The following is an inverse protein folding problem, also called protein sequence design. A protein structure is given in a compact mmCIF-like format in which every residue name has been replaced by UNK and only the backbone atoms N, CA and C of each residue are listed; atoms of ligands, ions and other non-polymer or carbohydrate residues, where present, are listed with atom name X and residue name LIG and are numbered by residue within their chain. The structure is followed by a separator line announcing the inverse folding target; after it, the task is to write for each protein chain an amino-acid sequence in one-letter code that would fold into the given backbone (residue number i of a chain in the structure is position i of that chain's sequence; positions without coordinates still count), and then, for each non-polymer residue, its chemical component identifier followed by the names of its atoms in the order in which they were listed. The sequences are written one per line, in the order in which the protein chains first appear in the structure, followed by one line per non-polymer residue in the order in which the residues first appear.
data_IF_099026314651
#
_entry.id   IF_099026314651
#
_cell.length_a   1.000
_cell.length_b   1.000
_cell.length_c   1.000
_cell.angle_alpha   90.00
_cell.angle_beta   90.00
_cell.angle_gamma   90.00
#
_symmetry.space_group_name_H-M   'P 1'
#
loop_
_entity.id
_entity.type
_entity.pdbx_description
1 polymer ?
#
# COMPACT_ATOMS: atom_id res chain seq x y z
N UNK A 1 13.29 63.86 43.83
CA UNK A 1 12.35 63.06 42.53
C UNK A 1 13.58 61.86 42.11
N UNK A 2 12.96 61.09 42.84
CA UNK A 2 14.06 59.46 42.51
C UNK A 2 13.07 58.74 41.60
N UNK A 3 13.43 58.57 40.29
CA UNK A 3 12.63 57.64 39.27
C UNK A 3 12.84 56.19 39.59
N UNK A 4 11.75 55.61 40.49
CA UNK A 4 12.12 53.82 40.17
C UNK A 4 12.07 52.94 39.28
N UNK A 5 13.18 52.59 38.46
CA UNK A 5 13.15 51.78 37.66
C UNK A 5 12.52 50.37 37.57
N UNK A 6 10.82 50.03 37.49
CA UNK A 6 10.86 48.92 37.42
C UNK A 6 11.55 47.77 36.42
N UNK A 7 12.09 46.64 36.78
CA UNK A 7 12.60 45.80 35.89
C UNK A 7 11.74 44.84 35.93
N UNK A 8 10.72 44.94 34.79
CA UNK A 8 10.11 43.56 35.39
C UNK A 8 10.86 42.20 34.15
N UNK A 9 11.11 41.51 35.19
CA UNK A 9 11.69 40.01 34.63
C UNK A 9 10.46 39.18 34.41
N UNK A 10 10.47 38.95 32.70
CA UNK A 10 9.99 37.99 32.03
C UNK A 10 10.33 36.82 32.45
N UNK A 11 10.05 35.92 33.43
CA UNK A 11 10.53 34.74 33.85
C UNK A 11 9.66 33.48 32.34
N UNK A 12 10.54 33.51 31.13
CA UNK A 12 10.08 32.40 30.69
C UNK A 12 10.01 31.03 31.51
N UNK A 13 9.23 30.32 31.32
CA UNK A 13 9.08 29.11 31.47
C UNK A 13 9.18 28.47 30.77
N UNK A 14 10.58 27.85 30.74
CA UNK A 14 10.20 26.49 29.45
C UNK A 14 9.57 25.61 30.49
N UNK A 15 8.59 25.28 29.93
CA UNK A 15 8.02 23.70 30.09
C UNK A 15 9.12 22.68 29.95
N UNK A 16 9.88 22.38 30.80
CA UNK A 16 10.91 21.31 30.13
C UNK A 16 9.24 20.39 30.07
N UNK A 17 8.71 20.00 29.51
CA UNK A 17 8.45 18.99 28.87
C UNK A 17 8.80 17.43 29.21
N UNK A 18 8.65 16.94 30.52
CA UNK A 18 9.69 15.69 30.82
C UNK A 18 9.77 14.63 29.81
N UNK A 19 10.93 14.41 28.75
CA UNK A 19 11.01 13.45 27.46
C UNK A 19 11.24 11.99 28.80
N UNK A 20 9.63 11.62 28.73
CA UNK A 20 9.18 10.10 29.21
C UNK A 20 10.55 9.40 28.29
N UNK A 21 11.40 8.99 29.07
CA UNK A 21 12.44 7.61 28.66
C UNK A 21 11.04 6.65 28.60
N UNK A 22 11.08 6.26 27.12
CA UNK A 22 10.23 4.80 26.63
C UNK A 22 11.45 4.04 26.68
N UNK A 23 11.06 2.71 27.22
CA UNK A 23 11.73 1.46 27.07
C UNK A 23 10.81 0.13 26.68
N UNK A 24 11.02 0.19 25.30
CA UNK A 24 10.32 -0.94 24.63
C UNK A 24 11.08 -1.74 23.52
N UNK A 25 11.42 -3.02 23.93
CA UNK A 25 11.49 -3.90 22.72
C UNK A 25 10.52 -4.75 22.00
N UNK A 26 10.75 -4.13 20.61
CA UNK A 26 9.60 -4.56 19.46
C UNK A 26 9.94 -5.64 18.46
N UNK A 27 9.34 -5.95 18.33
CA UNK A 27 9.42 -6.93 17.13
C UNK A 27 8.63 -6.60 15.81
N UNK A 28 9.25 -6.42 14.43
CA UNK A 28 8.78 -6.49 13.36
C UNK A 28 8.77 -7.66 12.34
N UNK A 29 6.91 -7.98 12.14
CA UNK A 29 7.20 -8.97 11.19
C UNK A 29 7.64 -8.36 9.58
N UNK A 30 8.06 -8.96 9.25
CA UNK A 30 8.36 -9.13 7.51
C UNK A 30 8.86 -9.75 6.98
N UNK A 31 8.54 -10.01 5.46
CA UNK A 31 8.83 -10.65 4.39
C UNK A 31 10.55 -11.23 4.57
N UNK A 32 10.75 -12.38 3.57
CA UNK A 32 12.27 -13.24 3.41
C UNK A 32 13.01 -11.77 2.90
N UNK A 33 14.29 -12.30 3.71
CA UNK A 33 15.62 -11.38 3.22
C UNK A 33 15.76 -11.60 1.59
N UNK A 34 15.86 -10.12 1.04
CA UNK A 34 15.92 -10.10 -0.86
C UNK A 34 14.49 -9.40 -0.97
N UNK A 35 13.87 -9.21 -0.09
CA UNK A 35 12.23 -8.52 -1.18
C UNK A 35 12.61 -7.24 -0.47
N UNK A 36 11.34 -6.41 -1.33
CA UNK A 36 11.14 -4.91 -1.26
C UNK A 36 10.76 -4.93 0.30
N UNK A 37 9.73 -5.37 0.83
CA UNK A 37 9.09 -5.70 2.28
C UNK A 37 9.94 -5.81 3.42
N UNK A 38 11.36 -6.22 3.11
CA UNK A 38 12.48 -6.89 4.13
C UNK A 38 13.24 -5.61 3.84
N UNK A 39 13.37 -5.18 2.80
CA UNK A 39 14.16 -3.63 2.83
C UNK A 39 13.82 -2.48 3.14
N UNK A 40 12.29 -2.44 3.45
CA UNK A 40 11.55 -1.23 3.63
C UNK A 40 11.73 -1.86 5.12
N UNK A 41 11.64 -2.44 5.36
CA UNK A 41 11.50 -2.82 7.25
C UNK A 41 12.84 -2.22 7.80
N UNK A 42 13.92 -3.25 7.11
CA UNK A 42 15.32 -2.62 7.61
C UNK A 42 15.39 -1.20 7.62
N UNK A 43 15.03 0.20 6.44
CA UNK A 43 14.94 0.90 6.87
C UNK A 43 14.30 1.95 7.85
N UNK A 44 12.92 1.32 7.72
CA UNK A 44 12.10 1.42 9.19
C UNK A 44 12.46 1.54 10.75
N UNK A 45 13.20 0.39 10.54
CA UNK A 45 13.97 -0.31 11.73
C UNK A 45 14.99 0.81 12.12
N UNK A 46 16.16 1.13 11.43
CA UNK A 46 16.80 1.91 11.25
C UNK A 46 16.48 3.60 11.77
N UNK A 47 15.49 3.85 11.41
CA UNK A 47 15.02 5.56 11.73
C UNK A 47 14.35 4.72 13.85
N UNK A 48 13.11 4.11 13.33
CA UNK A 48 12.84 4.37 14.95
C UNK A 48 13.76 3.56 15.79
N UNK A 49 15.02 3.08 15.67
CA UNK A 49 16.21 2.67 16.74
C UNK A 49 16.99 4.48 16.72
N UNK A 50 16.62 5.01 16.34
CA UNK A 50 17.61 6.51 16.72
C UNK A 50 16.41 7.02 17.94
N UNK A 51 15.33 6.65 18.31
CA UNK A 51 14.56 6.86 19.57
C UNK A 51 15.86 6.31 20.96
N UNK A 52 16.14 6.62 22.00
CA UNK A 52 16.60 6.21 23.03
C UNK A 52 15.51 5.35 23.55
N UNK A 53 16.11 4.05 24.12
CA UNK A 53 15.17 3.27 24.81
C UNK A 53 14.32 2.41 23.86
N UNK A 54 13.97 2.61 22.85
CA UNK A 54 13.35 2.20 21.42
C UNK A 54 14.11 0.54 20.77
N UNK A 55 14.10 -0.67 20.56
CA UNK A 55 14.55 -1.56 20.31
C UNK A 55 13.70 -2.04 19.11
N UNK A 56 14.23 -2.98 18.39
CA UNK A 56 13.21 -3.34 17.11
C UNK A 56 14.10 -4.39 16.25
N UNK A 57 13.33 -5.34 16.82
CA UNK A 57 14.08 -7.15 15.90
C UNK A 57 13.15 -7.22 14.78
N UNK A 58 13.80 -7.52 13.15
CA UNK A 58 13.32 -7.73 12.56
C UNK A 58 13.04 -9.52 12.72
N UNK A 59 11.71 -9.63 12.36
CA UNK A 59 11.44 -11.21 12.29
C UNK A 59 10.72 -11.68 11.03
N UNK A 60 11.28 -12.80 10.27
CA UNK A 60 11.13 -13.02 8.53
C UNK A 60 9.89 -13.60 8.75
N UNK A 61 8.45 -13.91 9.47
CA UNK A 61 7.33 -14.38 9.41
C UNK A 61 6.11 -13.78 9.00
N UNK A 62 6.34 -12.74 7.79
CA UNK A 62 4.94 -12.24 7.19
C UNK A 62 5.05 -12.91 5.82
N UNK A 63 4.00 -13.68 4.89
CA UNK A 63 3.60 -14.37 4.01
C UNK A 63 3.57 -12.95 2.84
N UNK A 64 3.28 -12.18 3.37
CA UNK A 64 3.21 -11.09 2.37
C UNK A 64 1.90 -10.12 2.57
N UNK A 65 1.87 -8.61 2.31
CA UNK A 65 1.05 -7.72 2.95
C UNK A 65 -0.08 -7.54 3.44
N UNK A 66 -0.87 -8.83 2.49
CA UNK A 66 -2.68 -9.27 2.88
C UNK A 66 -2.79 -9.77 3.96
N UNK A 67 -1.67 -10.62 4.62
CA UNK A 67 -1.92 -11.30 5.64
C UNK A 67 -1.17 -10.82 6.77
N UNK A 68 -0.71 -9.83 6.41
CA UNK A 68 0.34 -9.17 7.36
C UNK A 68 -0.61 -8.98 9.08
N UNK A 69 -1.49 -8.17 8.39
CA UNK A 69 -2.89 -7.95 9.68
C UNK A 69 -2.51 -9.08 10.70
N UNK A 70 -2.88 -10.34 10.55
CA UNK A 70 -2.85 -11.00 11.22
C UNK A 70 -1.52 -11.00 12.18
N UNK A 71 -0.77 -10.87 12.09
CA UNK A 71 0.69 -10.91 12.63
C UNK A 71 0.64 -10.12 14.34
N UNK A 72 -0.09 -8.71 13.78
CA UNK A 72 -0.50 -7.80 15.17
C UNK A 72 -1.89 -8.66 16.05
N UNK A 73 -2.88 -9.50 15.19
CA UNK A 73 -4.22 -9.27 15.36
C UNK A 73 -3.68 -10.65 16.35
N UNK A 74 -2.73 -11.58 16.10
CA UNK A 74 -2.36 -13.13 16.63
C UNK A 74 -1.03 -13.19 18.26
N UNK A 75 -0.87 -11.51 18.11
CA UNK A 75 0.52 -10.98 18.65
C UNK A 75 2.25 -11.81 18.29
N UNK A 76 1.74 -11.66 17.27
CA UNK A 76 2.85 -12.62 16.98
C UNK A 76 4.57 -11.70 16.12
N UNK A 77 3.70 -10.43 16.10
CA UNK A 77 4.57 -9.14 15.62
C UNK A 77 4.13 -7.81 16.42
N UNK A 78 4.92 -6.58 17.19
CA UNK A 78 4.38 -5.17 17.41
C UNK A 78 4.41 -4.66 16.01
N UNK A 79 5.12 -4.60 15.46
CA UNK A 79 4.70 -3.76 14.16
C UNK A 79 4.81 -4.95 12.71
N UNK A 80 4.23 -4.28 12.13
CA UNK A 80 4.23 -5.06 10.56
C UNK A 80 4.01 -4.27 9.41
N UNK A 81 4.19 -4.57 7.96
CA UNK A 81 4.02 -3.65 6.81
C UNK A 81 2.56 -4.20 6.16
N UNK A 82 1.32 -3.64 5.72
CA UNK A 82 0.12 -4.09 4.91
C UNK A 82 0.49 -3.12 4.01
N UNK A 83 -0.59 -3.34 2.99
CA UNK A 83 -1.34 -2.02 1.92
C UNK A 83 -2.75 -1.36 2.92
N UNK A 84 -2.97 0.03 2.56
CA UNK A 84 -4.40 0.38 3.24
C UNK A 84 -5.64 -0.60 2.64
N UNK A 85 -5.95 -0.97 1.62
CA UNK A 85 -7.08 -1.49 0.95
C UNK A 85 -6.73 -2.89 2.09
N UNK A 86 -5.80 -4.09 2.11
CA UNK A 86 -6.38 -5.17 3.05
C UNK A 86 -6.09 -4.55 4.46
N UNK A 87 -5.33 -3.69 4.92
CA UNK A 87 -5.70 -3.29 6.52
C UNK A 87 -7.35 -2.50 6.54
N UNK A 88 -7.82 -2.29 5.60
CA UNK A 88 -8.81 -1.83 5.95
C UNK A 88 -9.95 -3.02 5.59
N UNK A 89 -9.75 -3.98 4.52
CA UNK A 89 -10.70 -4.76 4.67
C UNK A 89 -10.55 -5.85 6.13
N UNK A 90 -9.11 -6.43 6.43
CA UNK A 90 -9.07 -6.38 7.78
C UNK A 90 -9.79 -6.20 8.81
N UNK A 91 -9.52 -5.05 8.73
CA UNK A 91 -10.43 -4.42 10.03
C UNK A 91 -11.68 -4.37 10.17
N UNK A 92 -12.46 -4.63 8.82
CA UNK A 92 -13.77 -4.37 8.95
C UNK A 92 -14.79 -6.01 8.45
N UNK A 93 -14.03 -7.12 8.42
CA UNK A 93 -14.43 -8.36 8.59
C UNK A 93 -13.83 -9.58 7.79
N UNK A 94 -12.29 -9.11 7.54
CA UNK A 94 -11.42 -9.90 6.89
C UNK A 94 -11.77 -10.07 5.49
N UNK A 95 -10.88 -11.22 5.23
CA UNK A 95 -10.58 -11.22 3.58
C UNK A 95 -10.64 -12.58 3.21
N UNK A 96 -11.80 -13.16 3.11
CA UNK A 96 -12.36 -14.37 2.86
C UNK A 96 -11.34 -15.55 1.64
N UNK A 97 -11.38 -14.76 0.65
CA UNK A 97 -10.45 -15.11 -0.59
C UNK A 97 -9.40 -15.39 -0.30
N UNK A 98 -8.44 -14.79 1.07
CA UNK A 98 -7.14 -14.83 1.06
C UNK A 98 -7.13 -15.82 2.58
N UNK A 99 -8.27 -15.85 3.13
CA UNK A 99 -8.31 -16.51 4.32
C UNK A 99 -7.78 -15.73 5.27
N UNK A 100 -8.11 -14.31 5.52
CA UNK A 100 -7.68 -13.36 6.40
C UNK A 100 -8.71 -13.47 7.38
N UNK A 101 -8.65 -13.44 8.56
CA UNK A 101 -9.54 -13.38 9.50
C UNK A 101 -10.30 -11.97 9.71
N UNK A 102 -11.14 -11.24 10.34
CA UNK A 102 -10.75 -9.86 10.91
C UNK A 102 -10.27 -9.56 11.79
N UNK A 103 -9.59 -8.11 11.83
CA UNK A 103 -8.48 -8.17 12.77
C UNK A 103 -8.37 -7.02 12.88
N UNK A 104 -9.79 -6.58 14.25
CA UNK A 104 -10.24 -5.73 14.98
C UNK A 104 -9.32 -4.61 15.86
N UNK A 105 -8.48 -5.40 16.49
CA UNK A 105 -7.64 -4.57 17.11
C UNK A 105 -5.87 -3.75 16.60
N UNK A 106 -5.66 -4.31 14.89
CA UNK A 106 -5.00 -3.49 14.38
C UNK A 106 -5.56 -1.89 14.06
N UNK A 107 -4.00 -1.15 14.52
CA UNK A 107 -3.64 0.28 14.32
C UNK A 107 -2.94 0.97 13.16
N UNK A 108 -3.43 1.67 12.64
CA UNK A 108 -2.17 2.30 11.69
C UNK A 108 -1.33 3.10 12.53
N UNK A 109 0.02 3.26 12.21
CA UNK A 109 1.17 4.67 12.60
C UNK A 109 1.45 5.74 11.66
N UNK A 110 1.43 4.55 10.05
CA UNK A 110 1.41 5.65 9.22
C UNK A 110 1.79 4.91 8.12
N UNK A 111 1.02 5.70 6.67
CA UNK A 111 0.64 5.28 5.85
C UNK A 111 1.39 6.04 4.54
N UNK A 112 1.37 5.58 3.01
CA UNK A 112 1.97 6.28 2.01
C UNK A 112 3.03 5.82 1.62
N UNK A 113 3.45 4.64 2.05
CA UNK A 113 4.72 4.19 1.96
C UNK A 113 5.04 3.55 0.56
N UNK A 114 5.13 3.93 -0.50
CA UNK A 114 5.68 3.75 -1.91
C UNK A 114 4.32 4.25 -2.59
N UNK A 115 4.32 3.76 -3.75
CA UNK A 115 3.63 4.48 -5.24
C UNK A 115 3.41 3.18 -6.13
N UNK A 116 2.40 2.14 -4.85
CA UNK A 116 1.67 0.93 -6.41
C UNK A 116 0.53 0.91 -6.73
N UNK A 117 -0.01 0.70 -7.91
CA UNK A 117 -1.31 0.92 -8.78
C UNK A 117 -1.71 -0.32 -9.11
N UNK A 118 -2.95 -0.59 -9.48
CA UNK A 118 -3.90 -1.32 -9.91
C UNK A 118 -3.14 -1.16 -11.60
N UNK A 119 -2.28 -2.21 -12.20
CA UNK A 119 -2.45 -1.93 -13.51
C UNK A 119 -2.62 -2.93 -14.46
N UNK A 120 -3.73 -2.25 -15.23
CA UNK A 120 -4.29 -3.26 -16.25
C UNK A 120 -3.85 -3.07 -17.24
N UNK A 121 -3.78 -4.16 -18.09
CA UNK A 121 -3.21 -4.19 -19.60
C UNK A 121 -4.13 -5.68 -20.24
N UNK A 122 -4.32 -4.77 -21.68
CA UNK A 122 -4.21 -6.00 -22.96
C UNK A 122 -2.80 -6.30 -23.40
N UNK A 123 -2.72 -6.86 -24.48
CA UNK A 123 -2.07 -7.26 -25.29
C UNK A 123 -2.32 -6.37 -26.17
N UNK A 124 -1.27 -5.78 -27.07
CA UNK A 124 -2.25 -4.48 -28.30
C UNK A 124 -2.71 -5.47 -29.68
N UNK A 125 -2.32 -6.86 -29.76
CA UNK A 125 -2.96 -8.03 -30.50
C UNK A 125 -4.01 -7.93 -30.46
N UNK A 126 -4.88 -8.29 -29.56
CA UNK A 126 -6.18 -8.40 -28.55
C UNK A 126 -6.70 -6.87 -29.25
N UNK A 127 -6.16 -5.99 -28.60
CA UNK A 127 -6.95 -4.73 -29.04
C UNK A 127 -7.20 -4.42 -30.27
N UNK A 128 -5.78 -5.13 -31.42
CA UNK A 128 -6.08 -4.77 -33.06
C UNK A 128 -7.36 -5.63 -33.36
N UNK A 129 -6.96 -7.16 -33.21
CA UNK A 129 -8.30 -7.51 -33.70
C UNK A 129 -9.84 -7.38 -33.02
N UNK A 130 -10.05 -7.01 -32.07
CA UNK A 130 -11.40 -6.98 -31.22
C UNK A 130 -11.95 -5.55 -31.32
N UNK A 131 -11.04 -4.43 -31.25
CA UNK A 131 -11.60 -3.16 -30.97
C UNK A 131 -11.95 -3.18 -29.30
N UNK A 132 -11.65 -3.37 -29.01
CA UNK A 132 -11.66 -3.68 -27.35
C UNK A 132 -11.00 -2.91 -26.69
N UNK A 133 -11.29 -1.95 -25.75
CA UNK A 133 -10.12 -1.12 -25.05
C UNK A 133 -10.07 -0.81 -24.03
N UNK A 134 -11.52 -1.34 -23.16
CA UNK A 134 -11.95 -0.93 -21.83
C UNK A 134 -12.47 -2.57 -20.97
N UNK A 135 -11.90 -2.39 -19.89
CA UNK A 135 -13.10 -3.34 -19.17
C UNK A 135 -14.02 -3.22 -19.19
N UNK A 136 -14.53 -2.48 -18.99
CA UNK A 136 -16.07 -2.08 -19.18
C UNK A 136 -16.99 -2.61 -20.64
N UNK A 137 -16.19 -2.28 -21.91
CA UNK A 137 -16.67 -3.14 -23.34
C UNK A 137 -16.41 -4.49 -23.18
N UNK A 138 -15.69 -4.93 -22.50
CA UNK A 138 -15.08 -6.10 -22.19
C UNK A 138 -16.06 -7.24 -21.51
N UNK A 139 -17.06 -6.11 -20.73
CA UNK A 139 -17.74 -6.64 -19.83
C UNK A 139 -19.20 -6.77 -20.77
N UNK A 140 -19.74 -5.85 -21.04
CA UNK A 140 -20.97 -5.21 -21.78
C UNK A 140 -20.71 -6.25 -23.11
N UNK A 141 -19.74 -6.77 -23.74
CA UNK A 141 -19.77 -7.68 -24.66
C UNK A 141 -19.74 -8.93 -24.10
N UNK A 142 -19.85 -9.55 -22.85
CA UNK A 142 -19.53 -10.79 -22.36
C UNK A 142 -18.33 -11.53 -22.94
N UNK A 143 -17.04 -10.79 -23.45
CA UNK A 143 -16.58 -11.62 -23.93
C UNK A 143 -15.51 -12.62 -23.41
N UNK A 144 -15.08 -13.72 -23.97
CA UNK A 144 -14.47 -14.76 -23.58
C UNK A 144 -12.54 -14.37 -23.54
N UNK A 145 -12.75 -13.48 -22.37
CA UNK A 145 -11.05 -13.07 -22.11
C UNK A 145 -10.54 -14.42 -21.72
N UNK A 146 -9.16 -14.58 -22.65
CA UNK A 146 -7.82 -15.00 -21.74
C UNK A 146 -7.30 -14.42 -20.43
N UNK A 147 -7.85 -14.38 -19.16
CA UNK A 147 -6.98 -13.29 -18.43
C UNK A 147 -6.20 -14.19 -17.84
N UNK A 148 -5.13 -13.60 -17.42
CA UNK A 148 -3.55 -13.80 -16.30
C UNK A 148 -3.60 -13.34 -15.24
N UNK A 149 -3.87 -13.64 -14.29
CA UNK A 149 -3.56 -12.89 -12.71
C UNK A 149 -2.23 -13.22 -11.68
N UNK A 150 -2.31 -12.92 -10.58
CA UNK A 150 -1.16 -13.35 -9.37
C UNK A 150 -2.28 -14.35 -8.99
N UNK A 151 -1.35 -15.30 -8.31
CA UNK A 151 -1.62 -15.96 -7.35
C UNK A 151 -2.70 -15.67 -5.97
N UNK A 152 -3.73 -16.37 -5.77
CA UNK A 152 -4.58 -16.38 -4.45
C UNK A 152 -3.53 -16.17 -3.54
N UNK A 153 -4.86 -15.05 -2.39
CA UNK A 153 -4.31 -14.36 -1.29
C UNK A 153 -2.99 -13.64 -1.87
N UNK A 154 -2.88 -12.91 -2.94
CA UNK A 154 -1.90 -11.61 -3.28
C UNK A 154 -2.74 -10.40 -3.44
N UNK A 155 -2.70 -9.62 -3.45
CA UNK A 155 -3.36 -8.08 -3.62
C UNK A 155 -3.17 -7.78 -5.67
N UNK A 156 -2.61 -8.23 -6.33
CA UNK A 156 -2.79 -8.54 -7.10
C UNK A 156 -3.99 -9.36 -7.79
N UNK A 157 -4.40 -10.20 -6.76
CA UNK A 157 -5.33 -11.25 -7.73
C UNK A 157 -6.42 -10.57 -6.59
N UNK A 158 -6.45 -10.13 -5.73
CA UNK A 158 -7.44 -9.14 -5.00
C UNK A 158 -7.83 -8.12 -5.70
N UNK A 159 -6.82 -7.11 -6.65
CA UNK A 159 -7.14 -6.09 -7.13
C UNK A 159 -8.27 -6.41 -8.57
N UNK A 160 -7.68 -7.61 -9.23
CA UNK A 160 -8.24 -8.40 -10.41
C UNK A 160 -9.85 -8.65 -9.63
N UNK A 161 -9.60 -9.28 -9.06
CA UNK A 161 -11.56 -9.47 -8.01
C UNK A 161 -12.32 -8.18 -8.40
N UNK A 162 -11.80 -7.24 -7.49
CA UNK A 162 -12.21 -5.91 -7.00
C UNK A 162 -12.56 -5.64 -8.38
N UNK A 163 -11.67 -5.07 -9.76
CA UNK A 163 -11.95 -4.80 -10.97
C UNK A 163 -13.02 -4.78 -11.27
N UNK A 164 -13.19 -6.59 -11.46
CA UNK A 164 -14.34 -7.14 -12.27
C UNK A 164 -15.52 -6.84 -11.07
N UNK A 165 -15.60 -7.15 -10.15
CA UNK A 165 -16.67 -6.81 -8.90
C UNK A 165 -16.91 -5.93 -8.69
N UNK A 166 -16.92 -4.58 -8.70
CA UNK A 166 -17.40 -3.30 -9.34
C UNK A 166 -18.02 -3.08 -10.26
N UNK A 167 -18.03 -3.51 -11.52
CA UNK A 167 -18.64 -4.26 -12.81
C UNK A 167 -19.87 -5.11 -12.60
N UNK A 168 -19.87 -5.85 -11.25
CA UNK A 168 -20.83 -6.70 -11.33
C UNK A 168 -20.39 -8.14 -12.05
N UNK A 169 -19.61 -8.17 -12.15
CA UNK A 169 -18.80 -9.75 -12.20
C UNK A 169 -17.74 -10.47 -11.45
N UNK A 170 -17.87 -11.88 -11.88
CA UNK A 170 -16.74 -12.83 -10.98
C UNK A 170 -16.14 -13.27 -12.14
N UNK A 171 -14.90 -13.87 -11.83
CA UNK A 171 -13.84 -14.86 -12.70
C UNK A 171 -15.00 -16.05 -12.81
N UNK A 172 -16.08 -16.37 -12.48
CA UNK A 172 -16.82 -17.56 -12.75
C UNK A 172 -17.76 -17.23 -13.68
N UNK A 173 -17.83 -15.73 -14.15
CA UNK A 173 -19.05 -15.35 -15.19
C UNK A 173 -17.64 -15.30 -15.89
N UNK A 174 -16.48 -14.65 -16.02
CA UNK A 174 -15.69 -15.17 -17.00
C UNK A 174 -15.41 -16.05 -18.11
N UNK A 175 -15.17 -17.44 -17.03
CA UNK A 175 -15.46 -18.63 -17.36
C UNK A 175 -16.61 -18.74 -18.18
N UNK A 176 -17.95 -18.36 -17.72
CA UNK A 176 -19.43 -18.97 -18.12
C UNK A 176 -19.01 -18.41 -19.62
N UNK A 177 -18.94 -17.19 -19.67
CA UNK A 177 -18.66 -16.55 -21.24
C UNK A 177 -17.24 -17.62 -22.17
N UNK A 178 -17.19 -18.87 -21.52
CA UNK A 178 -16.12 -18.98 -22.36
C UNK A 178 -14.76 -18.68 -22.53
N UNK A 179 -13.95 -17.87 -21.61
CA UNK A 179 -13.09 -17.16 -21.07
C UNK A 179 -12.18 -17.87 -20.36
N UNK A 180 -11.05 -17.54 -20.19
CA UNK A 180 -9.96 -18.18 -19.18
C UNK A 180 -9.78 -17.67 -18.20
N UNK A 181 -9.20 -17.65 -16.39
CA UNK A 181 -8.76 -17.26 -15.55
C UNK A 181 -7.77 -18.20 -15.05
N UNK A 182 -6.62 -17.58 -15.02
CA UNK A 182 -5.36 -18.14 -14.80
C UNK A 182 -4.55 -17.73 -13.75
N UNK A 183 -4.39 -17.99 -12.31
CA UNK A 183 -3.79 -17.85 -11.67
C UNK A 183 -2.34 -18.46 -11.54
N UNK A 184 -1.53 -17.26 -11.31
CA UNK A 184 -0.14 -17.98 -11.28
C UNK A 184 1.23 -16.88 -10.71
N UNK A 185 2.33 -17.24 -11.03
CA UNK A 185 3.52 -16.20 -10.87
C UNK A 185 3.51 -15.19 -11.96
N UNK A 186 4.16 -14.33 -11.25
CA UNK A 186 5.06 -12.64 -12.31
C UNK A 186 5.37 -13.38 -13.22
N UNK A 187 6.25 -14.28 -13.18
CA UNK A 187 7.59 -14.63 -14.46
C UNK A 187 6.25 -15.21 -15.40
N UNK A 188 5.49 -16.45 -15.05
CA UNK A 188 4.62 -16.92 -16.03
C UNK A 188 3.47 -16.38 -16.46
N UNK A 189 3.23 -15.03 -15.50
CA UNK A 189 2.54 -13.91 -16.16
C UNK A 189 2.83 -13.45 -17.40
N UNK A 190 4.39 -12.73 -16.78
CA UNK A 190 4.93 -12.54 -18.63
C UNK A 190 5.24 -12.94 -19.82
N UNK A 191 5.89 -14.60 -19.28
CA UNK A 191 5.86 -15.40 -20.33
C UNK A 191 4.71 -15.93 -20.79
N UNK A 192 3.34 -16.42 -20.27
CA UNK A 192 2.33 -16.48 -20.78
C UNK A 192 1.49 -15.21 -21.84
N UNK A 193 2.05 -14.16 -21.69
CA UNK A 193 1.29 -12.76 -22.23
C UNK A 193 2.07 -12.66 -24.03
N UNK A 194 3.57 -12.90 -23.26
CA UNK A 194 4.75 -12.58 -24.40
C UNK A 194 4.16 -13.57 -25.74
N UNK A 195 3.91 -14.99 -25.27
CA UNK A 195 3.61 -16.17 -26.16
C UNK A 195 2.42 -16.25 -26.53
N UNK A 196 1.49 -14.55 -26.51
CA UNK A 196 -0.43 -15.02 -27.05
C UNK A 196 -1.25 -15.99 -26.26
N UNK A 197 -0.46 -16.68 -25.00
CA UNK A 197 -1.69 -17.67 -24.23
C UNK A 197 -2.50 -16.50 -24.07
N UNK A 198 -2.80 -15.55 -23.14
CA UNK A 198 -3.51 -15.01 -22.62
C UNK A 198 -3.34 -13.65 -23.19
N UNK A 199 -4.71 -12.78 -22.90
CA UNK A 199 -4.66 -11.26 -23.88
C UNK A 199 -5.07 -10.21 -22.51
N UNK A 200 -5.32 -10.61 -21.24
CA UNK A 200 -5.44 -9.49 -20.47
C UNK A 200 -4.48 -10.11 -18.95
N UNK A 201 -3.73 -8.94 -18.79
CA UNK A 201 -3.34 -9.12 -16.74
C UNK A 201 -4.07 -7.89 -16.11
N UNK A 202 -4.54 -8.32 -15.05
CA UNK A 202 -4.31 -7.21 -13.87
C UNK A 202 -3.57 -7.57 -12.51
N UNK A 203 -2.92 -6.67 -12.24
CA UNK A 203 -1.94 -6.57 -10.93
C UNK A 203 -2.03 -5.67 -9.91
N UNK A 204 -1.51 -5.41 -8.82
CA UNK A 204 -1.29 -4.16 -8.04
C UNK A 204 0.33 -4.27 -7.99
N UNK A 205 1.09 -3.34 -8.44
CA UNK A 205 2.62 -3.33 -8.63
C UNK A 205 2.88 -1.77 -8.90
N UNK A 206 4.29 -1.58 -8.17
CA UNK A 206 4.75 -0.35 -8.91
C UNK A 206 5.62 -0.20 -9.96
N UNK A 207 5.94 1.22 -10.16
CA UNK A 207 6.71 1.43 -11.72
C UNK A 207 7.72 1.03 -11.13
N UNK A 208 8.19 0.10 -12.63
CA UNK A 208 9.50 -0.37 -12.36
C UNK A 208 9.54 -1.76 -12.19
N UNK A 209 8.37 -2.34 -11.70
CA UNK A 209 8.38 -3.97 -11.71
C UNK A 209 8.81 -4.69 -12.71
N UNK A 210 10.15 -5.26 -12.68
CA UNK A 210 11.02 -5.64 -13.31
C UNK A 210 10.07 -7.20 -14.55
N UNK A 211 9.08 -7.82 -14.09
CA UNK A 211 8.40 -8.55 -15.31
C UNK A 211 7.27 -7.70 -16.24
N UNK A 212 6.95 -6.59 -15.62
CA UNK A 212 5.85 -5.77 -16.27
C UNK A 212 6.91 -5.08 -17.42
N UNK A 213 8.07 -4.63 -16.98
CA UNK A 213 9.78 -3.75 -17.77
C UNK A 213 9.61 -4.84 -18.87
N UNK A 214 10.05 -6.17 -18.14
CA UNK A 214 10.42 -6.81 -19.30
C UNK A 214 9.33 -6.95 -20.41
N UNK A 215 8.29 -7.37 -19.81
CA UNK A 215 6.96 -7.26 -20.74
C UNK A 215 7.06 -6.44 -21.75
N UNK A 216 6.36 -5.23 -21.36
CA UNK A 216 6.56 -4.12 -21.72
C UNK A 216 7.99 -3.58 -23.27
N UNK A 217 8.79 -4.17 -23.02
CA UNK A 217 9.76 -3.92 -23.61
C UNK A 217 10.02 -5.41 -25.06
N UNK A 218 9.51 -6.34 -24.50
CA UNK A 218 9.37 -7.70 -25.56
C UNK A 218 8.38 -7.52 -26.55
N UNK A 219 7.23 -7.47 -25.61
CA UNK A 219 5.66 -7.11 -26.50
C UNK A 219 4.86 -6.53 -26.12
N UNK A 220 4.25 -6.07 -27.10
CA UNK A 220 3.28 -4.20 -27.64
C UNK A 220 1.92 -4.91 -26.62
N UNK A 221 2.67 -3.97 -25.31
CA UNK A 221 0.80 -4.14 -24.24
C UNK A 221 0.17 -2.57 -24.53
N UNK A 222 -1.06 -2.33 -24.59
CA UNK A 222 -1.92 -1.79 -24.50
C UNK A 222 -2.56 -1.68 -22.72
N UNK A 223 -2.51 0.08 -22.15
CA UNK A 223 -2.28 0.34 -20.93
C UNK A 223 -4.00 1.06 -20.75
N UNK A 224 -4.77 0.09 -19.64
CA UNK A 224 -6.37 0.01 -20.46
C UNK A 224 -6.58 1.42 -18.88
N UNK A 225 -7.21 2.74 -19.89
CA UNK A 225 -7.73 3.39 -18.42
C UNK A 225 -9.18 3.14 -18.42
N UNK A 226 -9.31 2.89 -17.14
CA UNK A 226 -10.71 2.32 -16.33
C UNK A 226 -11.60 3.67 -16.94
N UNK A 227 -12.69 3.55 -16.31
CA UNK A 227 -14.11 5.18 -16.47
C UNK A 227 -13.52 5.67 -14.63
N UNK A 228 -13.98 6.87 -14.77
CA UNK A 228 -13.88 7.51 -14.12
C UNK A 228 -15.07 7.04 -12.71
N UNK A 229 -16.29 6.36 -13.28
CA UNK A 229 -17.17 5.57 -12.10
C UNK A 229 -16.26 4.55 -11.81
N UNK A 230 -15.69 3.89 -12.95
CA UNK A 230 -15.11 2.36 -12.11
C UNK A 230 -14.05 2.64 -11.26
N UNK A 231 -13.28 4.03 -11.13
CA UNK A 231 -12.58 4.25 -10.25
C UNK A 231 -12.85 4.54 -9.39
N UNK A 232 -14.37 5.83 -9.27
CA UNK A 232 -14.70 5.82 -7.80
C UNK A 232 -15.18 4.84 -6.80
N UNK A 233 -15.36 3.75 -8.00
CA UNK A 233 -16.16 2.27 -6.88
C UNK A 233 -15.26 1.14 -6.14
N UNK A 234 -13.81 1.64 -7.25
CA UNK A 234 -12.56 1.05 -6.39
C UNK A 234 -12.40 1.98 -5.16
N UNK A 235 -12.32 3.31 -5.58
CA UNK A 235 -11.89 4.20 -3.91
C UNK A 235 -13.04 3.69 -2.67
N UNK A 236 -14.29 3.49 -3.27
CA UNK A 236 -15.22 2.77 -1.87
C UNK A 236 -14.68 1.66 -1.85
N UNK A 237 -14.01 0.53 -2.52
CA UNK A 237 -13.72 -0.88 -2.01
C UNK A 237 -11.83 -0.48 -0.97
N UNK A 238 -11.81 0.86 -0.48
CA UNK A 238 -10.39 1.08 -0.12
C UNK A 238 -9.34 1.61 -0.91
N UNK A 239 -9.09 1.54 -2.15
CA UNK A 239 -8.03 1.88 -2.53
C UNK A 239 -8.44 3.61 -2.83
N UNK A 240 -7.09 4.21 -3.29
CA UNK A 240 -6.74 5.47 -3.60
C UNK A 240 -6.70 5.88 -4.96
N UNK A 241 -7.22 7.01 -5.62
CA UNK A 241 -6.51 7.07 -6.50
C UNK A 241 -5.22 7.52 -6.84
N UNK A 242 -4.90 7.10 -7.95
CA UNK A 242 -3.06 7.15 -8.50
C UNK A 242 -3.17 7.68 -10.13
N UNK A 243 -2.08 8.52 -10.43
CA UNK A 243 -1.86 8.32 -11.38
C UNK A 243 -0.36 7.95 -12.36
N UNK A 244 -0.67 6.89 -12.85
CA UNK A 244 0.81 6.69 -13.11
C UNK A 244 1.24 7.55 -14.73
N UNK A 245 2.56 7.90 -14.38
CA UNK A 245 2.74 8.95 -15.12
C UNK A 245 3.56 8.11 -16.51
N UNK A 246 3.23 9.34 -17.47
CA UNK A 246 4.21 8.82 -19.32
C UNK A 246 5.00 8.05 -19.20
N UNK A 247 5.27 7.23 -20.26
CA UNK A 247 6.67 6.77 -20.20
C UNK A 247 7.20 5.76 -18.73
N UNK A 248 6.04 5.40 -17.88
CA UNK A 248 6.07 4.45 -16.92
C UNK A 248 6.58 2.62 -17.55
N UNK A 249 5.77 2.71 -18.66
CA UNK A 249 6.29 1.63 -19.33
C UNK A 249 6.46 1.76 -20.89
N UNK A 250 7.39 0.87 -21.10
CA UNK A 250 7.59 0.90 -22.79
C UNK A 250 6.54 1.12 -23.54
N UNK A 251 6.68 1.77 -24.63
CA UNK A 251 5.07 2.21 -25.40
C UNK A 251 3.79 2.95 -24.74
N UNK A 252 4.06 3.28 -23.32
CA UNK A 252 3.07 4.15 -22.67
C UNK A 252 3.31 5.24 -22.69
N UNK A 253 2.70 6.18 -23.64
CA UNK A 253 3.00 7.47 -23.95
C UNK A 253 1.72 8.48 -23.21
N UNK A 254 0.81 8.05 -22.84
CA UNK A 254 -0.39 8.97 -21.90
C UNK A 254 -0.15 8.66 -20.44
N UNK A 255 -0.71 9.88 -19.51
CA UNK A 255 -0.74 9.38 -18.28
C UNK A 255 -1.82 8.46 -17.76
N UNK A 256 -2.26 7.23 -17.59
CA UNK A 256 -3.18 6.48 -16.92
C UNK A 256 -3.81 6.67 -15.22
N UNK A 257 -4.85 7.17 -15.28
CA UNK A 257 -5.24 7.36 -14.09
C UNK A 257 -5.87 6.15 -13.29
N UNK A 258 -5.57 5.62 -12.46
CA UNK A 258 -5.72 4.47 -12.02
C UNK A 258 -6.52 4.61 -10.10
N UNK A 259 -6.04 3.27 -9.62
CA UNK A 259 -6.24 3.70 -8.04
C UNK A 259 -5.32 2.84 -7.95
N UNK A 260 -4.55 2.55 -6.43
CA UNK A 260 -4.02 1.77 -5.74
C UNK A 260 -4.03 1.76 -4.24
N UNK A 261 -2.92 0.94 -3.62
CA UNK A 261 -3.35 0.61 -1.98
C UNK A 261 -1.77 1.05 -1.88
N UNK A 262 -1.75 1.92 -0.79
CA UNK A 262 -0.12 2.47 -0.60
C UNK A 262 0.30 1.56 0.46
N UNK A 263 1.64 1.28 0.90
CA UNK A 263 2.19 0.43 2.18
C UNK A 263 1.35 1.06 3.42
N UNK A 264 1.33 0.66 4.72
CA UNK A 264 1.44 1.47 5.64
C UNK A 264 1.82 0.34 6.76
N UNK A 265 2.46 0.97 8.15
CA UNK A 265 3.00 0.44 9.30
C UNK A 265 1.74 -0.11 9.96
N UNK A 266 1.57 -0.86 10.40
CA UNK A 266 0.48 -1.79 11.51
C UNK A 266 1.32 -2.01 12.97
N UNK A 267 0.14 -1.63 13.95
CA UNK A 267 0.55 -2.20 15.08
C UNK A 267 -0.29 -2.65 15.62
N UNK A 268 -0.72 -3.01 17.29
CA UNK A 268 -1.50 -3.62 18.05
C UNK A 268 -2.03 -2.11 18.16
N UNK A 269 -3.84 -2.14 18.77
CA UNK A 269 -4.10 -0.98 19.55
C UNK A 269 -3.96 -0.84 20.95
N UNK A 270 -3.41 -1.71 21.60
CA UNK A 270 -2.78 -2.10 22.62
C UNK A 270 -1.07 -1.67 22.89
N UNK A 271 -0.49 -1.11 21.87
CA UNK A 271 0.78 -0.43 21.65
C UNK A 271 0.58 0.54 22.73
N UNK A 272 1.77 0.61 24.05
CA UNK A 272 2.28 1.95 24.62
C UNK A 272 1.92 3.11 23.63
N UNK A 273 0.98 4.52 24.37
CA UNK A 273 0.53 5.77 22.97
C UNK A 273 2.36 6.48 22.98
N UNK A 274 2.69 6.27 23.99
CA UNK A 274 4.21 7.27 23.81
C UNK A 274 4.94 6.62 23.33
N UNK A 275 4.94 5.17 22.76
CA UNK A 275 5.78 4.25 22.17
C UNK A 275 5.54 4.73 20.76
N UNK A 276 4.58 4.35 20.44
CA UNK A 276 4.01 4.65 18.91
C UNK A 276 3.74 6.21 18.66
N UNK A 277 3.79 7.55 19.87
CA UNK A 277 4.18 8.49 19.35
C UNK A 277 5.37 8.45 18.90
N UNK A 278 6.65 8.21 19.54
CA UNK A 278 7.84 8.42 19.12
C UNK A 278 8.14 7.42 17.77
N UNK A 279 7.90 6.58 17.70
CA UNK A 279 7.99 5.70 16.40
C UNK A 279 7.55 6.55 15.13
N UNK A 280 6.29 7.05 14.88
CA UNK A 280 5.16 7.88 14.12
C UNK A 280 6.29 9.26 13.96
N UNK A 281 7.09 9.65 14.99
CA UNK A 281 7.74 11.41 15.09
C UNK A 281 8.75 10.40 13.97
N UNK A 282 9.87 9.64 14.61
CA UNK A 282 11.22 9.37 14.22
C UNK A 282 10.78 8.70 12.87
N UNK A 283 9.51 8.59 12.27
CA UNK A 283 9.81 7.98 10.39
C UNK A 283 9.36 9.47 9.79
N UNK A 284 8.92 10.06 10.34
CA UNK A 284 8.34 11.64 9.99
C UNK A 284 9.62 12.64 9.61
N UNK A 285 10.21 12.51 10.88
CA UNK A 285 11.44 13.57 10.97
C UNK A 285 12.41 13.00 9.80
N UNK A 286 12.55 11.53 9.63
CA UNK A 286 13.63 10.82 9.37
C UNK A 286 13.28 10.23 7.69
N UNK A 287 12.13 11.38 7.12
CA UNK A 287 11.64 10.45 5.88
C UNK A 287 12.82 10.68 4.95
N UNK A 288 13.79 11.59 4.78
CA UNK A 288 14.96 11.12 3.56
C UNK A 288 15.49 10.01 3.86
N UNK A 289 16.20 9.31 5.30
CA UNK A 289 17.01 8.70 5.62
C UNK A 289 16.03 7.30 4.74
N UNK A 290 14.72 7.28 5.22
CA UNK A 290 13.59 6.64 4.32
C UNK A 290 13.78 6.13 3.07
N UNK A 291 14.14 7.09 2.01
CA UNK A 291 13.67 8.24 0.65
C UNK A 291 15.49 7.18 0.19
N UNK A 292 16.62 7.59 1.03
CA UNK A 292 17.72 6.99 0.61
C UNK A 292 17.86 5.28 0.58
N UNK A 293 17.40 5.09 1.61
CA UNK A 293 17.27 3.58 1.43
C UNK A 293 16.43 2.69 0.69
N UNK A 294 15.13 3.66 -0.02
CA UNK A 294 14.86 2.44 -1.56
C UNK A 294 13.81 3.91 -2.00
N UNK A 295 13.95 3.83 -3.42
CA UNK A 295 13.66 4.84 -3.88
C UNK A 295 11.59 5.08 -3.72
N UNK A 296 11.17 4.14 -3.69
CA UNK A 296 10.07 3.74 -2.93
C UNK A 296 9.35 4.44 -2.06
N UNK A 297 10.58 4.16 -0.90
CA UNK A 297 10.25 5.11 0.13
C UNK A 297 10.14 6.86 0.23
N UNK A 298 10.75 7.35 -1.12
CA UNK A 298 10.53 8.95 -1.54
C UNK A 298 9.40 9.27 -1.66
N UNK A 299 8.23 8.40 -1.39
CA UNK A 299 7.00 9.15 -1.85
C UNK A 299 6.37 9.28 -0.49
N UNK A 300 6.80 9.01 1.03
CA UNK A 300 6.43 9.29 1.96
C UNK A 300 6.60 10.38 2.27
N UNK A 301 5.04 10.96 2.61
CA UNK A 301 5.19 12.07 2.61
C UNK A 301 4.52 12.39 4.31
N UNK A 302 4.71 12.58 5.34
CA UNK A 302 4.06 12.89 6.70
C UNK A 302 3.09 13.92 6.67
N UNK A 303 3.16 14.69 5.80
CA UNK A 303 1.63 15.78 6.05
C UNK A 303 0.44 15.19 5.57
N UNK A 304 0.74 14.06 4.94
CA UNK A 304 -0.49 13.35 4.47
C UNK A 304 -0.74 12.04 5.03
N UNK A 305 0.38 11.25 5.70
CA UNK A 305 0.77 9.79 6.30
C UNK A 305 -0.64 9.17 6.80
N UNK A 306 -1.03 9.99 7.96
CA UNK A 306 -2.22 9.67 8.23
C UNK A 306 -3.62 9.77 8.25
N UNK A 307 -3.55 10.09 6.80
CA UNK A 307 -5.15 10.03 6.23
C UNK A 307 -5.81 8.72 6.16
N UNK A 308 -7.14 8.65 6.23
CA UNK A 308 -8.22 7.17 6.25
C UNK A 308 -7.38 6.78 4.79
N UNK A 309 -7.42 7.11 3.53
CA UNK A 309 -6.93 6.48 2.44
C UNK A 309 -5.64 6.06 2.50
N UNK A 310 -4.60 6.89 3.20
CA UNK A 310 -2.92 5.92 3.44
C UNK A 310 -3.24 5.08 4.73
N UNK A 311 -4.14 4.69 5.25
CA UNK A 311 -3.71 4.38 6.62
C UNK A 311 -4.52 2.61 6.36
N UNK A 312 -6.11 3.20 5.68
CA UNK A 312 -6.77 1.73 5.97
C UNK A 312 -7.39 1.75 7.26
N UNK A 313 -6.86 1.39 8.40
CA UNK A 313 -7.76 1.32 9.77
C UNK A 313 -7.62 2.66 10.11
N UNK A 314 -8.02 2.62 11.65
CA UNK A 314 -7.61 3.62 12.63
C UNK A 314 -6.50 3.93 12.87
N UNK A 315 -5.68 4.94 13.10
CA UNK A 315 -4.61 5.46 13.27
C UNK A 315 -4.56 5.23 14.84
N UNK A 316 -3.00 4.41 15.59
CA UNK A 316 -3.32 4.65 16.41
C UNK A 316 -2.84 5.94 17.34
N UNK A 317 -4.14 5.83 18.97
CA UNK A 317 -3.86 7.20 19.34
C UNK A 317 -2.59 8.15 19.42
N UNK A 318 -1.53 7.40 19.58
CA UNK A 318 0.03 8.09 19.67
C UNK A 318 0.39 8.92 18.49
N UNK A 319 0.42 8.02 17.50
CA UNK A 319 -0.25 8.48 15.97
C UNK A 319 -0.70 9.87 15.28
N UNK A 320 -1.72 9.57 16.05
CA UNK A 320 -3.36 10.75 15.52
C UNK A 320 -2.53 12.07 16.69
N UNK A 321 -1.76 11.88 17.68
CA UNK A 321 -1.30 13.02 18.46
C UNK A 321 -0.21 13.61 18.00
N UNK A 322 0.79 12.84 17.28
CA UNK A 322 1.72 13.43 16.35
C UNK A 322 1.30 14.20 15.60
N UNK A 323 0.36 13.27 14.31
CA UNK A 323 -0.28 14.50 13.56
C UNK A 323 -1.30 15.83 13.56
N UNK A 324 -1.94 15.60 14.63
CA UNK A 324 -2.50 16.53 15.51
C UNK A 324 -1.74 17.57 15.74
N UNK A 325 -0.43 17.44 16.76
CA UNK A 325 0.40 18.49 16.99
C UNK A 325 1.46 19.28 16.03
N UNK A 326 1.90 18.27 14.65
CA UNK A 326 2.61 18.89 13.76
C UNK A 326 1.28 19.88 12.96
N UNK A 327 -0.13 19.85 13.01
CA UNK A 327 -0.98 20.16 11.95
C UNK A 327 -1.22 19.44 10.57
N UNK A 328 -0.80 18.01 10.55
CA UNK A 328 -1.04 17.33 9.72
C UNK A 328 -2.59 16.53 9.68
N UNK A 329 -2.41 16.05 8.31
CA UNK A 329 -3.51 15.83 7.66
C UNK A 329 -3.30 14.09 8.03
N UNK A 330 -4.62 13.91 9.42
CA UNK A 330 -5.14 12.51 10.11
C UNK A 330 -6.84 12.08 9.81
N UNK A 331 -7.73 12.74 9.15
CA UNK A 331 -8.95 12.35 8.98
C UNK A 331 -9.57 12.30 7.99
#
# INVERSE_FOLDING_TARGET
MKKILSLILAVMMLAVVPAFAVDADLSFGTQETGTAGYTYATAIQTVIQKVDGINVTLLTNSAGNVSAPVLIQEEEADLTMSNSAPAMWAANGGIESASVPECPDIRCIAGGLGHDFVNVMFTQKFVDETGIKTVEELVEKKYPIKLVIKKNGTLGELAAEKVFGVLGVTFDDIISWGGVVEKTGGAQIKDGLQDDLYQMTVDHIGAGQANTTDLCINHAMYDVQLSDDTLAKLCEEGFDYVTVEPNTWNGQTEEIKTVGSQQCVLVSANLDEEVAYQITKAMCENKDVLAEASAALGYFDPTVAGSKALTGCELHPGAARYYEEMGYAFK
#
